data_IF_951618626048
#
_entry.id   IF_951618626048
#
_cell.length_a   1.000
_cell.length_b   1.000
_cell.length_c   1.000
_cell.angle_alpha   90.00
_cell.angle_beta   90.00
_cell.angle_gamma   90.00
#
_symmetry.space_group_name_H-M   'P 1'
#
loop_
_entity.id
_entity.type
_entity.pdbx_description
1 polymer ?
#
# COMPACT_ATOMS: atom_id res chain seq x y z
N UNK A 1 -4.17 -4.20 -16.46
CA UNK A 1 -5.74 -4.32 -16.24
C UNK A 1 -6.67 -3.53 -17.04
N UNK A 2 -7.02 -2.29 -16.34
CA UNK A 2 -8.03 -1.08 -17.08
C UNK A 2 -7.56 -0.58 -18.78
N UNK A 3 -6.23 -1.17 -19.19
CA UNK A 3 -6.04 -0.93 -20.82
C UNK A 3 -6.63 -2.16 -21.30
N UNK A 4 -6.91 -2.04 -22.80
CA UNK A 4 -7.11 -3.18 -23.50
C UNK A 4 -5.81 -3.66 -23.78
N UNK A 5 -6.06 -4.97 -24.26
CA UNK A 5 -4.52 -5.52 -25.05
C UNK A 5 -4.33 -5.26 -26.53
N UNK A 6 -5.82 -5.35 -26.99
CA UNK A 6 -5.46 -5.53 -28.04
C UNK A 6 -6.12 -4.17 -28.97
N UNK A 7 -5.50 -3.82 -30.04
CA UNK A 7 -6.27 -2.66 -30.93
C UNK A 7 -5.34 -1.49 -30.50
N UNK A 8 -5.49 -0.55 -31.31
CA UNK A 8 -4.57 0.52 -31.16
C UNK A 8 -4.29 0.95 -29.48
N UNK A 9 -5.07 1.14 -28.56
CA UNK A 9 -4.60 1.41 -27.10
C UNK A 9 -3.68 0.28 -26.72
N UNK A 10 -4.04 -1.22 -27.26
CA UNK A 10 -2.91 -2.44 -27.10
C UNK A 10 -1.67 -2.07 -27.34
N UNK A 11 -1.75 -1.78 -28.93
CA UNK A 11 -0.41 -1.47 -29.63
C UNK A 11 0.51 -0.05 -29.14
N UNK A 12 -0.39 1.13 -28.92
CA UNK A 12 0.28 2.09 -27.94
C UNK A 12 1.02 1.71 -26.20
N UNK A 13 0.47 0.94 -25.68
CA UNK A 13 1.17 0.81 -24.60
C UNK A 13 2.01 -0.70 -24.29
N UNK A 14 2.15 -1.18 -25.58
CA UNK A 14 3.08 -2.64 -25.75
C UNK A 14 4.41 -2.16 -25.02
N UNK A 15 5.10 -1.41 -25.72
CA UNK A 15 6.46 -0.84 -24.86
C UNK A 15 6.39 -0.75 -24.03
N UNK A 16 5.42 -0.01 -22.86
CA UNK A 16 5.44 0.07 -21.32
C UNK A 16 5.02 -1.62 -20.74
N UNK A 17 3.97 -2.09 -21.56
CA UNK A 17 3.61 -3.45 -21.00
C UNK A 17 5.22 -4.35 -21.05
N UNK A 18 5.78 -4.45 -21.98
CA UNK A 18 7.47 -5.09 -22.54
C UNK A 18 8.04 -4.74 -21.31
N UNK A 19 8.27 -3.45 -21.16
CA UNK A 19 9.11 -3.07 -19.88
C UNK A 19 8.96 -3.63 -18.89
N UNK A 20 7.17 -3.29 -18.49
CA UNK A 20 6.66 -3.44 -16.81
C UNK A 20 7.58 -5.34 -16.57
N UNK A 21 6.86 -6.32 -17.90
CA UNK A 21 7.23 -7.28 -17.81
C UNK A 21 9.02 -7.66 -17.36
N UNK A 22 9.73 -7.04 -18.16
CA UNK A 22 11.39 -7.46 -18.28
C UNK A 22 11.83 -7.18 -16.95
N UNK A 23 11.35 -5.64 -16.22
CA UNK A 23 11.89 -5.14 -14.76
C UNK A 23 10.79 -6.17 -13.84
N UNK A 24 10.24 -6.83 -13.79
CA UNK A 24 9.10 -7.95 -12.92
C UNK A 24 8.74 -6.80 -11.73
N UNK A 25 8.39 -7.58 -10.61
CA UNK A 25 7.22 -7.16 -9.54
C UNK A 25 8.46 -6.45 -8.70
N UNK A 26 8.03 -5.70 -8.09
CA UNK A 26 8.97 -5.01 -7.00
C UNK A 26 9.04 -6.25 -5.31
N UNK A 27 9.52 -5.65 -4.63
CA UNK A 27 9.46 -6.63 -3.26
C UNK A 27 8.16 -6.34 -2.85
N UNK A 28 7.69 -6.89 -1.51
CA UNK A 28 6.74 -7.52 -1.42
C UNK A 28 7.09 -6.99 0.72
N UNK A 29 5.73 -7.58 1.25
CA UNK A 29 6.06 -7.74 2.83
C UNK A 29 5.13 -8.38 3.19
N UNK A 30 5.67 -9.11 4.40
CA UNK A 30 5.05 -9.64 5.91
C UNK A 30 4.84 -8.23 6.57
N UNK A 31 3.59 -8.26 7.01
CA UNK A 31 3.32 -7.06 8.22
C UNK A 31 2.27 -7.59 9.17
N UNK A 32 2.88 -7.53 10.51
CA UNK A 32 2.47 -7.71 11.67
C UNK A 32 1.63 -6.78 12.34
N UNK A 33 0.19 -6.55 12.43
CA UNK A 33 -0.37 -6.04 12.99
C UNK A 33 -0.53 -6.00 14.60
N UNK A 34 -0.22 -5.17 15.46
CA UNK A 34 -0.77 -5.54 16.38
C UNK A 34 -1.46 -4.42 17.63
N UNK A 35 -2.43 -5.03 18.18
CA UNK A 35 -3.28 -3.73 19.03
C UNK A 35 -2.28 -4.45 20.67
N UNK A 36 -2.18 -3.30 21.24
CA UNK A 36 -1.38 -3.32 22.49
C UNK A 36 -2.38 -3.04 23.79
N UNK A 37 -2.44 -3.73 24.75
CA UNK A 37 -3.45 -3.18 26.19
C UNK A 37 -3.00 -2.24 26.61
N UNK A 38 -2.24 -1.50 26.85
CA UNK A 38 -1.63 -0.29 27.36
C UNK A 38 -0.64 0.72 26.21
N UNK A 39 -0.68 2.07 26.93
CA UNK A 39 0.54 2.90 25.40
C UNK A 39 1.97 2.39 25.36
N UNK A 40 2.53 2.21 24.42
CA UNK A 40 3.54 1.35 24.52
C UNK A 40 4.80 2.75 25.11
N UNK A 41 4.30 3.70 25.48
CA UNK A 41 5.20 4.64 26.13
C UNK A 41 5.42 4.25 27.35
N UNK A 42 4.97 3.08 27.75
CA UNK A 42 4.71 2.37 29.30
C UNK A 42 6.46 1.14 29.44
N UNK A 43 7.08 1.26 28.24
CA UNK A 43 7.99 0.63 27.72
C UNK A 43 9.04 1.25 27.23
N UNK A 44 9.22 2.83 27.48
CA UNK A 44 9.91 3.89 26.44
C UNK A 44 10.14 3.89 25.32
N UNK A 45 8.83 3.39 24.64
CA UNK A 45 8.72 4.00 23.32
C UNK A 45 8.93 5.97 22.96
N UNK A 46 9.35 6.51 22.54
CA UNK A 46 9.27 7.69 21.79
C UNK A 46 8.35 7.85 20.98
N UNK A 47 7.61 7.08 20.35
CA UNK A 47 7.35 7.00 18.51
C UNK A 47 8.29 6.91 17.31
N UNK A 48 9.80 7.18 18.13
CA UNK A 48 10.41 6.62 16.64
C UNK A 48 10.47 5.15 16.22
N UNK A 49 10.73 4.99 14.53
CA UNK A 49 11.32 3.61 14.00
C UNK A 49 12.31 3.07 14.52
N UNK A 50 12.03 2.43 14.95
CA UNK A 50 13.38 0.59 15.03
C UNK A 50 13.52 0.13 13.75
N UNK A 51 14.70 -0.20 13.03
CA UNK A 51 14.85 -1.22 12.47
C UNK A 51 15.77 -1.90 13.25
N UNK A 52 15.40 -3.29 13.25
CA UNK A 52 16.31 -4.62 13.89
C UNK A 52 16.65 -5.28 13.11
N UNK A 53 17.88 -5.35 12.85
CA UNK A 53 18.75 -6.46 11.98
C UNK A 53 19.29 -7.82 12.80
N UNK A 54 19.29 -9.28 12.60
CA UNK A 54 20.33 -9.84 13.65
C UNK A 54 22.00 -10.03 13.06
N UNK A 55 22.10 -9.62 11.93
CA UNK A 55 23.33 -9.13 11.56
C UNK A 55 23.06 -7.95 10.76
N UNK A 56 24.46 -7.33 10.75
CA UNK A 56 25.17 -6.07 9.75
C UNK A 56 25.62 -6.67 8.80
N UNK A 57 26.54 -7.30 8.55
CA UNK A 57 26.77 -7.60 7.51
C UNK A 57 25.94 -7.88 5.82
N UNK A 58 24.61 -7.94 6.45
CA UNK A 58 23.77 -7.61 5.53
C UNK A 58 23.61 -6.01 4.77
N UNK A 59 24.26 -5.15 5.21
CA UNK A 59 24.14 -3.69 5.16
C UNK A 59 25.82 -3.49 4.18
N UNK A 60 26.39 -4.47 4.36
CA UNK A 60 27.81 -3.89 3.68
C UNK A 60 27.84 -4.80 2.26
N UNK A 61 26.96 -3.84 1.63
CA UNK A 61 26.62 -3.59 0.03
C UNK A 61 27.92 -4.14 -0.78
N UNK A 62 28.28 -5.26 -0.81
CA UNK A 62 28.98 -6.26 -1.57
C UNK A 62 28.22 -7.18 -2.68
N UNK A 63 28.88 -7.75 -3.17
CA UNK A 63 28.42 -8.72 -3.87
C UNK A 63 27.38 -9.81 -3.52
N UNK A 64 27.74 -9.73 -1.88
CA UNK A 64 26.99 -10.67 -1.12
C UNK A 64 25.61 -10.46 -0.53
N UNK A 65 24.56 -9.67 -1.24
CA UNK A 65 23.50 -9.50 -0.70
C UNK A 65 22.95 -11.16 -0.69
N UNK A 66 21.87 -11.32 0.50
CA UNK A 66 21.77 -12.91 1.06
C UNK A 66 21.31 -12.98 -0.26
N UNK A 67 20.83 -14.34 -0.86
CA UNK A 67 19.94 -15.11 -1.75
C UNK A 67 18.23 -14.39 -1.43
N UNK A 68 17.33 -14.04 -1.88
CA UNK A 68 15.91 -13.25 -1.70
C UNK A 68 15.44 -15.15 -1.40
N UNK A 69 15.60 -15.79 -2.24
CA UNK A 69 15.04 -17.16 -2.03
C UNK A 69 15.84 -17.69 -0.43
N UNK A 70 16.65 -17.49 0.41
CA UNK A 70 17.43 -17.80 1.42
C UNK A 70 16.80 -17.16 2.63
N UNK A 71 16.24 -15.75 2.09
CA UNK A 71 15.64 -14.99 3.31
C UNK A 71 14.10 -15.03 3.39
N UNK A 72 13.61 -15.70 2.06
CA UNK A 72 12.44 -16.32 1.83
C UNK A 72 12.00 -17.47 3.16
N UNK A 73 12.64 -18.43 2.84
CA UNK A 73 12.90 -19.57 3.82
C UNK A 73 13.12 -19.19 5.19
N UNK A 74 14.20 -18.49 5.71
CA UNK A 74 14.27 -18.02 6.56
C UNK A 74 13.21 -17.07 7.48
N UNK A 75 12.56 -16.48 6.66
CA UNK A 75 11.09 -15.72 6.97
C UNK A 75 10.31 -17.10 7.43
N UNK A 76 9.67 -17.94 6.53
CA UNK A 76 8.77 -18.94 6.59
C UNK A 76 9.22 -19.51 7.50
N UNK A 77 9.94 -19.77 8.02
CA UNK A 77 10.95 -20.48 9.05
C UNK A 77 10.54 -19.78 10.39
N UNK A 78 9.90 -18.70 10.49
CA UNK A 78 9.93 -18.29 11.63
C UNK A 78 11.05 -16.91 12.09
N UNK A 79 12.14 -17.26 11.50
CA UNK A 79 13.87 -16.79 11.37
C UNK A 79 14.10 -15.06 10.75
N UNK A 80 13.05 -14.39 10.97
CA UNK A 80 13.46 -12.93 9.73
C UNK A 80 14.67 -12.43 10.45
N UNK A 81 15.32 -12.03 9.09
CA UNK A 81 16.91 -11.62 9.17
C UNK A 81 16.72 -10.01 9.30
N UNK A 82 15.65 -9.22 9.49
CA UNK A 82 15.37 -8.21 9.73
C UNK A 82 14.10 -7.63 9.98
N UNK A 83 13.74 -6.79 11.18
CA UNK A 83 12.15 -6.01 10.79
C UNK A 83 12.45 -4.83 11.04
N UNK A 84 11.24 -4.25 10.13
CA UNK A 84 11.28 -2.66 10.92
C UNK A 84 9.58 -2.52 12.02
N UNK A 85 9.95 -1.93 12.83
CA UNK A 85 9.32 -1.69 14.18
C UNK A 85 8.74 -0.48 13.85
N UNK A 86 7.35 0.15 14.35
CA UNK A 86 6.47 1.42 14.08
C UNK A 86 5.51 1.12 14.79
N UNK A 87 5.32 2.44 15.38
CA UNK A 87 4.01 3.07 16.39
C UNK A 87 3.21 3.88 16.51
N UNK A 88 2.53 3.40 15.09
CA UNK A 88 1.28 4.22 15.16
C UNK A 88 0.13 5.37 15.58
N UNK A 89 -0.08 4.62 16.79
CA UNK A 89 -1.00 5.34 17.91
C UNK A 89 -0.13 6.01 18.77
N UNK A 90 1.22 5.91 19.08
CA UNK A 90 2.23 6.85 19.43
C UNK A 90 2.35 8.28 18.76
N UNK A 91 2.71 7.95 17.35
CA UNK A 91 2.60 9.36 16.65
C UNK A 91 1.24 10.18 16.33
N UNK A 92 0.35 9.55 15.94
CA UNK A 92 -1.06 9.44 15.95
C UNK A 92 -1.78 10.34 17.39
N UNK A 93 -1.37 10.42 18.63
CA UNK A 93 -1.66 10.11 19.82
C UNK A 93 -3.38 9.73 20.00
N UNK A 94 -3.68 9.05 18.83
CA UNK A 94 -5.03 8.27 19.34
C UNK A 94 -5.04 6.78 19.84
N UNK A 95 -5.70 6.35 20.57
CA UNK A 95 -6.59 4.74 21.00
C UNK A 95 -7.11 4.27 19.70
N UNK A 96 -7.04 2.48 19.43
CA UNK A 96 -6.21 2.48 20.43
C UNK A 96 -5.07 2.24 20.20
N UNK A 97 -4.06 1.46 20.79
CA UNK A 97 -2.56 1.41 21.18
C UNK A 97 -2.14 0.13 19.96
N UNK A 98 -1.10 0.45 19.11
CA UNK A 98 -1.00 -0.12 18.23
C UNK A 98 0.57 -0.14 17.87
N UNK A 99 0.87 -0.94 17.07
CA UNK A 99 2.43 -1.34 16.63
C UNK A 99 2.14 -2.25 15.18
N UNK A 100 3.30 -2.04 14.57
CA UNK A 100 3.55 -2.84 13.24
C UNK A 100 4.74 -3.47 12.94
N UNK A 101 4.80 -4.50 13.06
CA UNK A 101 6.34 -5.18 12.46
C UNK A 101 6.14 -5.38 10.84
N UNK A 102 7.52 -4.80 10.40
CA UNK A 102 7.28 -5.14 9.04
C UNK A 102 8.36 -6.32 8.65
N UNK A 103 8.48 -6.92 7.70
CA UNK A 103 9.76 -8.04 6.95
C UNK A 103 9.70 -7.92 5.85
N UNK A 104 10.51 -7.45 4.99
CA UNK A 104 10.32 -7.61 3.55
C UNK A 104 10.65 -8.75 2.83
N UNK A 105 9.46 -9.61 1.80
CA UNK A 105 9.82 -10.67 1.89
C UNK A 105 9.20 -10.90 -0.36
N UNK A 106 10.15 -11.78 -0.60
CA UNK A 106 9.91 -12.06 -2.45
C UNK A 106 8.25 -12.52 -1.76
N UNK A 107 7.96 -12.23 -3.05
CA UNK A 107 6.44 -12.92 -3.44
C UNK A 107 6.57 -14.78 -3.46
N UNK A 108 7.24 -14.95 -4.36
CA UNK A 108 7.35 -16.11 -4.57
C UNK A 108 7.25 -17.21 -3.53
N UNK A 109 7.49 -17.23 -2.33
CA UNK A 109 7.55 -17.96 -1.23
C UNK A 109 5.90 -18.13 -1.04
N UNK A 110 5.22 -17.11 -1.14
CA UNK A 110 3.55 -17.58 -0.34
C UNK A 110 2.49 -18.10 -1.79
N UNK A 111 3.12 -18.49 -2.87
CA UNK A 111 2.80 -18.86 -4.27
C UNK A 111 1.84 -19.89 -4.32
N UNK A 112 2.46 -21.12 -3.11
CA UNK A 112 1.33 -22.55 -2.80
C UNK A 112 0.23 -22.01 -2.17
N UNK A 113 -0.52 -21.30 -1.85
CA UNK A 113 -1.81 -20.96 -1.00
C UNK A 113 -2.20 -19.91 -2.44
N UNK A 114 -1.93 -19.04 -3.00
CA UNK A 114 -2.11 -18.03 -4.17
C UNK A 114 -3.72 -18.65 -4.60
N UNK A 115 -3.88 -19.80 -4.89
CA UNK A 115 -5.11 -20.37 -5.59
C UNK A 115 -6.50 -20.57 -4.75
N UNK A 116 -6.39 -20.17 -3.52
CA UNK A 116 -7.09 -20.46 -2.62
C UNK A 116 -7.64 -19.06 -1.89
N UNK A 117 -9.13 -19.47 -1.65
CA UNK A 117 -9.86 -18.27 -1.43
C UNK A 117 -9.23 -17.04 -0.07
N UNK A 118 -9.10 -15.49 -0.23
CA UNK A 118 -8.72 -15.00 0.68
C UNK A 118 -9.60 -15.27 2.30
N UNK A 119 -9.35 -15.31 3.64
CA UNK A 119 -10.31 -15.92 4.06
C UNK A 119 -9.66 -17.50 4.85
N UNK A 120 -9.67 -18.20 4.05
CA UNK A 120 -9.76 -19.37 3.57
C UNK A 120 -8.71 -20.33 2.73
N UNK A 121 -7.56 -19.58 3.68
CA UNK A 121 -6.21 -20.68 2.48
C UNK A 121 -5.60 -21.91 3.89
N UNK A 122 -6.97 -22.35 4.44
CA UNK A 122 -6.54 -23.78 5.17
C UNK A 122 -5.15 -23.36 6.44
N UNK A 123 -5.56 -24.43 6.93
CA UNK A 123 -4.91 -24.50 8.66
C UNK A 123 -3.12 -24.57 8.32
N UNK A 124 -2.91 -24.98 7.16
CA UNK A 124 -1.03 -24.87 7.40
C UNK A 124 -0.54 -23.45 6.94
N UNK A 125 -1.39 -22.81 6.12
CA UNK A 125 -1.58 -21.36 6.08
C UNK A 125 -1.40 -20.71 7.33
N UNK A 126 -2.81 -20.69 8.12
CA UNK A 126 -3.06 -19.90 9.15
C UNK A 126 -1.44 -20.90 10.23
N UNK A 127 -1.27 -21.65 10.42
CA UNK A 127 0.03 -22.14 11.40
C UNK A 127 1.24 -21.41 10.75
N UNK A 128 1.38 -21.28 9.06
CA UNK A 128 2.68 -19.95 9.12
C UNK A 128 3.02 -18.94 8.98
N UNK A 129 1.37 -18.27 9.20
CA UNK A 129 1.50 -17.01 9.59
C UNK A 129 1.37 -16.82 10.96
N UNK A 130 1.66 -17.48 12.31
CA UNK A 130 1.56 -17.77 13.71
C UNK A 130 2.90 -17.92 13.78
N UNK A 131 3.80 -18.73 12.89
CA UNK A 131 5.03 -18.92 12.97
C UNK A 131 6.23 -17.43 12.50
N UNK A 132 5.83 -16.92 11.77
CA UNK A 132 6.30 -15.59 11.33
C UNK A 132 6.18 -14.59 12.15
N UNK A 133 4.74 -14.82 12.65
CA UNK A 133 4.44 -13.50 13.72
C UNK A 133 4.94 -13.43 14.85
N UNK A 134 5.23 -14.93 15.51
CA UNK A 134 6.30 -15.08 16.90
C UNK A 134 7.62 -14.48 16.59
N UNK A 135 7.75 -15.31 15.09
CA UNK A 135 9.74 -15.03 14.69
C UNK A 135 9.77 -13.17 14.76
N UNK A 136 8.85 -12.89 14.18
CA UNK A 136 8.96 -11.37 13.88
C UNK A 136 9.17 -10.61 15.43
N UNK A 137 7.90 -10.92 15.96
CA UNK A 137 7.73 -10.46 17.47
C UNK A 137 9.31 -10.96 18.28
N UNK A 138 9.54 -12.02 18.40
CA UNK A 138 11.03 -12.54 19.21
C UNK A 138 12.05 -11.37 18.78
N UNK A 139 12.48 -11.11 17.54
CA UNK A 139 13.37 -10.13 17.22
C UNK A 139 12.98 -8.55 17.36
N UNK A 140 11.78 -8.07 17.19
CA UNK A 140 11.63 -6.92 17.78
C UNK A 140 11.20 -6.86 18.86
N UNK A 141 11.42 -7.93 19.97
CA UNK A 141 11.68 -8.18 21.18
C UNK A 141 12.86 -7.75 21.89
N UNK A 142 13.67 -7.67 21.15
CA UNK A 142 15.39 -8.26 21.22
C UNK A 142 16.11 -6.14 21.43
N UNK A 143 14.61 -5.46 20.81
CA UNK A 143 15.68 -3.88 20.53
C UNK A 143 14.55 -3.25 21.03
N UNK A 144 12.91 -3.36 21.54
CA UNK A 144 11.91 -2.93 21.95
C UNK A 144 10.96 -4.13 23.81
N UNK A 145 12.55 -4.83 24.31
CA UNK A 145 12.11 -5.38 25.73
C UNK A 145 10.74 -4.96 25.87
N UNK A 146 9.90 -5.94 26.48
CA UNK A 146 8.68 -5.87 27.29
C UNK A 146 7.48 -5.45 26.17
N UNK A 147 7.85 -5.30 24.24
CA UNK A 147 6.89 -5.40 23.82
C UNK A 147 5.99 -6.78 23.42
N UNK A 148 6.05 -7.80 23.35
CA UNK A 148 5.69 -9.32 23.66
C UNK A 148 4.47 -9.14 25.05
N UNK A 149 4.72 -8.35 26.26
CA UNK A 149 3.54 -8.31 27.30
C UNK A 149 2.81 -7.77 26.72
N UNK A 150 2.42 -6.32 26.13
CA UNK A 150 1.70 -5.52 26.02
C UNK A 150 0.51 -6.30 24.52
N UNK A 151 0.94 -7.40 24.12
CA UNK A 151 0.42 -7.72 22.45
C UNK A 151 -1.02 -8.25 23.48
N UNK A 152 -1.83 -7.63 22.64
CA UNK A 152 -2.89 -8.07 23.35
C UNK A 152 -3.95 -8.77 21.67
N UNK A 153 -3.71 -8.94 20.75
CA UNK A 153 -4.35 -9.31 19.26
C UNK A 153 -3.39 -9.08 18.34
N UNK A 154 -2.86 -10.19 17.46
CA UNK A 154 -2.25 -10.04 16.51
C UNK A 154 -2.81 -10.45 15.07
N UNK A 155 -2.75 -9.65 14.03
CA UNK A 155 -2.90 -9.84 12.34
C UNK A 155 -1.73 -9.98 11.65
N UNK A 156 -1.73 -10.99 10.91
CA UNK A 156 -0.68 -11.03 9.72
C UNK A 156 -1.24 -10.73 8.16
N UNK A 157 -0.38 -9.81 8.08
CA UNK A 157 -0.60 -9.54 6.43
C UNK A 157 0.53 -9.87 5.63
N UNK A 158 0.10 -11.19 4.49
CA UNK A 158 1.40 -11.30 3.52
C UNK A 158 0.96 -10.65 2.39
N UNK A 159 1.99 -11.18 1.53
CA UNK A 159 1.75 -10.79 -0.12
C UNK A 159 0.55 -10.89 -0.98
N UNK A 160 -0.14 -12.17 -0.22
CA UNK A 160 -0.95 -12.59 -0.77
C UNK A 160 -2.35 -11.44 -0.34
N UNK A 161 -2.25 -11.06 0.92
CA UNK A 161 -3.42 -10.30 1.20
C UNK A 161 -2.99 -9.06 0.65
N UNK A 162 -1.42 -8.08 0.44
CA UNK A 162 -1.47 -7.45 -0.60
C UNK A 162 -2.45 -7.36 -2.00
N UNK A 163 -1.67 -8.68 -2.42
CA UNK A 163 -2.37 -8.98 -3.71
C UNK A 163 -3.98 -8.92 -3.74
N UNK A 164 -4.34 -9.40 -3.23
CA UNK A 164 -5.93 -9.24 -2.82
C UNK A 164 -6.71 -7.82 -2.65
N UNK A 165 -6.31 -7.27 -1.97
CA UNK A 165 -6.37 -6.04 -1.81
C UNK A 165 -6.56 -4.85 -2.71
N UNK A 166 -5.12 -4.84 -2.83
CA UNK A 166 -4.64 -3.62 -3.94
C UNK A 166 -4.45 -3.84 -5.49
N UNK A 167 -5.24 -5.33 -5.79
CA UNK A 167 -4.71 -5.92 -6.99
C UNK A 167 -3.57 -5.91 -7.50
N UNK A 168 -2.28 -5.57 -6.49
CA UNK A 168 -0.88 -5.02 -7.20
C UNK A 168 -0.03 -6.32 -7.77
N UNK A 169 0.11 -6.85 -8.77
CA UNK A 169 0.54 -8.15 -8.84
C UNK A 169 1.95 -9.24 -8.37
N UNK A 170 1.53 -10.17 -7.77
CA UNK A 170 2.06 -10.65 -6.91
C UNK A 170 2.94 -9.86 -5.22
N UNK A 171 1.60 -9.15 -4.79
CA UNK A 171 1.58 -8.64 -3.48
C UNK A 171 2.58 -7.71 -3.97
N UNK A 172 2.97 -6.74 -4.83
CA UNK A 172 4.39 -6.10 -4.79
C UNK A 172 3.71 -4.56 -3.90
N UNK A 173 4.59 -4.58 -2.92
CA UNK A 173 4.52 -3.36 -1.71
C UNK A 173 4.65 -2.01 -2.94
N UNK A 174 5.73 -1.88 -3.55
CA UNK A 174 6.11 -0.80 -4.18
C UNK A 174 5.81 -0.47 -5.79
N UNK A 175 4.94 -1.96 -6.18
CA UNK A 175 5.16 -1.59 -7.70
C UNK A 175 6.23 -2.06 -8.27
N UNK A 176 6.46 -1.53 -9.81
CA UNK A 176 7.77 -1.63 -10.28
C UNK A 176 9.01 -1.52 -9.39
N UNK A 177 9.89 -2.49 -9.62
CA UNK A 177 11.33 -2.35 -8.72
C UNK A 177 11.61 -0.77 -8.82
N UNK A 178 12.52 -0.31 -8.11
CA UNK A 178 13.46 0.58 -8.29
C UNK A 178 14.51 0.53 -8.60
N UNK A 179 15.15 0.29 -9.78
CA UNK A 179 16.52 -0.36 -10.16
C UNK A 179 16.96 1.01 -11.75
N UNK A 180 18.06 0.96 -11.67
CA UNK A 180 18.68 2.29 -12.57
C UNK A 180 17.85 1.41 -14.04
N UNK A 181 17.71 -0.16 -14.17
CA UNK A 181 16.90 0.10 -15.76
C UNK A 181 15.38 0.99 -15.82
N UNK A 182 14.99 0.98 -14.59
CA UNK A 182 13.48 1.56 -14.18
C UNK A 182 13.34 2.70 -14.83
N UNK A 183 14.33 3.91 -14.16
CA UNK A 183 14.66 5.11 -14.33
C UNK A 183 15.03 5.40 -15.92
N UNK A 184 15.69 4.62 -16.19
CA UNK A 184 16.27 4.73 -17.69
C UNK A 184 15.35 3.84 -18.96
N UNK A 185 14.42 3.88 -18.31
CA UNK A 185 12.74 3.48 -19.53
C UNK A 185 11.98 4.44 -19.48
N UNK A 186 12.18 5.23 -20.45
CA UNK A 186 11.59 5.98 -21.47
C UNK A 186 9.74 5.68 -21.43
N UNK A 187 9.70 4.33 -21.66
CA UNK A 187 7.92 4.22 -21.68
C UNK A 187 7.60 4.38 -20.22
N UNK A 188 7.97 4.57 -18.75
CA UNK A 188 7.63 4.64 -17.66
C UNK A 188 7.85 6.16 -17.30
N UNK A 189 6.46 6.91 -16.81
CA UNK A 189 6.84 7.81 -16.46
C UNK A 189 5.27 8.51 -16.45
N UNK A 190 5.33 9.80 -15.93
CA UNK A 190 3.65 10.37 -15.90
C UNK A 190 2.76 10.35 -17.32
N UNK A 191 3.97 10.24 -18.71
CA UNK A 191 3.40 10.48 -19.64
C UNK A 191 3.05 9.25 -20.83
N UNK A 192 2.06 8.79 -20.98
CA UNK A 192 1.45 7.49 -21.49
C UNK A 192 1.57 8.00 -22.84
N UNK A 193 1.33 6.88 -23.70
CA UNK A 193 1.29 6.78 -25.13
C UNK A 193 0.01 6.60 -25.75
N UNK A 194 -1.01 6.89 -25.09
CA UNK A 194 -2.23 6.67 -24.79
C UNK A 194 -2.84 8.35 -25.24
N UNK A 195 -3.18 9.21 -25.77
CA UNK A 195 -3.20 10.89 -26.01
C UNK A 195 -4.73 11.06 -24.44
N UNK A 196 -4.36 12.01 -24.12
CA UNK A 196 -4.97 12.34 -22.59
C UNK A 196 -4.74 11.31 -21.56
N UNK A 197 -4.34 10.49 -21.34
CA UNK A 197 -3.64 9.56 -20.32
C UNK A 197 -2.65 9.81 -19.44
N UNK A 198 -2.45 10.47 -18.27
CA UNK A 198 -1.54 10.50 -17.68
C UNK A 198 -1.40 9.84 -16.73
N UNK A 199 -0.28 9.05 -16.08
CA UNK A 199 0.16 8.12 -14.77
C UNK A 199 0.63 9.46 -13.86
N UNK A 200 0.53 8.97 -12.60
CA UNK A 200 0.86 9.53 -11.54
C UNK A 200 1.09 8.54 -9.90
N UNK A 201 1.72 8.83 -9.02
CA UNK A 201 1.76 7.83 -8.31
C UNK A 201 3.26 7.55 -8.13
N UNK A 202 3.55 6.37 -6.89
CA UNK A 202 4.65 5.66 -7.08
C UNK A 202 5.66 5.12 -8.15
N UNK A 203 4.60 4.72 -9.13
CA UNK A 203 4.77 3.52 -10.68
C UNK A 203 5.21 4.97 -11.59
N UNK A 204 4.59 6.68 -11.48
CA UNK A 204 5.32 7.40 -12.65
C UNK A 204 6.47 8.35 -11.85
N UNK A 205 6.71 8.23 -10.55
CA UNK A 205 7.88 8.87 -9.62
C UNK A 205 8.84 7.78 -9.61
N UNK A 206 9.10 8.03 -8.12
CA UNK A 206 9.61 7.15 -7.43
C UNK A 206 9.14 6.27 -5.89
N UNK A 207 9.62 5.51 -5.44
CA UNK A 207 8.85 4.89 -4.54
C UNK A 207 8.48 5.69 -3.05
N UNK A 208 7.64 5.27 -2.24
CA UNK A 208 7.44 5.72 -0.88
C UNK A 208 7.07 7.37 -1.48
N UNK A 209 6.50 7.81 -0.47
CA UNK A 209 5.37 8.68 -0.28
C UNK A 209 6.01 9.78 -0.97
N UNK A 210 6.91 10.42 -1.03
CA UNK A 210 7.82 11.43 -1.62
C UNK A 210 8.24 11.33 -2.89
N UNK A 211 7.83 10.39 -3.27
CA UNK A 211 8.22 9.98 -4.76
C UNK A 211 6.48 9.57 -5.43
N UNK A 212 5.94 9.34 -4.25
CA UNK A 212 4.84 9.02 -5.09
C UNK A 212 3.90 10.24 -5.32
N UNK A 213 4.24 11.28 -4.44
CA UNK A 213 4.21 12.63 -4.35
C UNK A 213 4.50 13.44 -5.70
N UNK A 214 5.97 13.31 -6.00
CA UNK A 214 6.86 14.14 -7.11
C UNK A 214 6.24 12.94 -8.33
N UNK A 215 5.90 11.73 -8.30
CA UNK A 215 4.76 11.63 -9.54
C UNK A 215 3.67 12.08 -10.05
N UNK A 216 2.90 12.34 -8.82
CA UNK A 216 1.41 13.24 -9.19
C UNK A 216 2.17 15.03 -9.31
N UNK A 217 3.05 15.67 -8.71
CA UNK A 217 4.01 16.47 -9.27
C UNK A 217 4.07 16.74 -10.95
N UNK A 218 5.04 15.58 -11.35
CA UNK A 218 5.14 15.42 -12.77
C UNK A 218 4.19 15.40 -13.31
N UNK A 219 3.28 14.42 -12.99
CA UNK A 219 1.60 14.36 -14.09
C UNK A 219 1.26 15.79 -13.94
N UNK A 220 0.59 16.59 -13.53
CA UNK A 220 0.56 17.81 -12.74
C UNK A 220 1.13 18.64 -14.03
N UNK A 221 2.67 18.50 -14.13
CA UNK A 221 3.16 19.58 -14.96
C UNK A 221 3.09 18.74 -16.42
N UNK A 222 3.16 17.91 -16.85
CA UNK A 222 2.46 17.29 -17.71
C UNK A 222 1.00 17.78 -18.47
N UNK A 223 0.29 18.13 -17.86
CA UNK A 223 -1.57 18.22 -17.88
C UNK A 223 -0.98 19.98 -18.16
N UNK A 224 -0.67 20.35 -17.24
CA UNK A 224 -0.34 22.07 -17.35
C UNK A 224 0.75 22.30 -18.07
N UNK A 225 1.34 21.51 -19.67
CA UNK A 225 2.84 21.89 -20.12
C UNK A 225 4.02 22.57 -19.55
N UNK A 226 4.53 23.78 -20.18
CA UNK A 226 5.50 23.92 -19.98
C UNK A 226 5.68 24.95 -18.70
N UNK A 227 4.66 25.53 -17.76
CA UNK A 227 4.02 26.45 -17.14
C UNK A 227 3.90 25.58 -15.65
N UNK A 228 3.93 24.68 -16.12
CA UNK A 228 3.08 23.52 -15.07
C UNK A 228 4.21 23.39 -13.58
N UNK A 229 5.71 23.70 -13.30
CA UNK A 229 6.51 23.21 -12.39
C UNK A 229 6.49 24.77 -12.13
N UNK A 230 6.53 26.09 -12.52
CA UNK A 230 6.75 27.63 -12.09
C UNK A 230 5.11 27.79 -11.48
N UNK A 231 4.03 27.14 -12.21
CA UNK A 231 2.83 27.58 -11.52
C UNK A 231 2.59 26.59 -10.09
N UNK A 232 2.66 25.30 -10.10
CA UNK A 232 2.55 24.42 -8.63
C UNK A 232 3.58 25.36 -8.12
N UNK A 233 4.96 25.81 -7.94
CA UNK A 233 6.00 25.82 -7.36
C UNK A 233 5.55 27.47 -6.54
N UNK A 234 5.14 28.18 -7.42
CA UNK A 234 4.08 29.44 -7.42
C UNK A 234 3.11 29.45 -5.91
N UNK A 235 2.00 28.60 -6.46
CA UNK A 235 0.90 28.05 -5.80
C UNK A 235 1.72 27.90 -4.34
N UNK A 236 2.51 26.93 -4.42
CA UNK A 236 3.02 26.59 -3.11
C UNK A 236 3.38 27.96 -1.91
N UNK A 237 4.59 28.47 -3.06
CA UNK A 237 5.35 29.88 -2.21
C UNK A 237 3.97 30.86 -1.70
N UNK A 238 3.05 30.81 -2.11
CA UNK A 238 1.42 31.94 -2.15
C UNK A 238 1.15 31.60 -0.72
N UNK A 239 1.67 30.38 -0.45
CA UNK A 239 1.01 29.81 0.50
C UNK A 239 -0.68 29.32 0.08
N UNK A 240 -0.86 28.72 -0.93
CA UNK A 240 -2.09 27.66 -1.13
C UNK A 240 -2.89 27.66 0.03
N UNK A 241 -4.00 28.35 0.80
CA UNK A 241 -4.81 29.05 1.55
C UNK A 241 -4.49 27.54 2.19
N UNK A 242 -3.89 27.27 3.37
CA UNK A 242 -3.80 25.79 3.95
C UNK A 242 -5.49 25.44 3.79
N UNK A 243 -5.65 24.44 3.18
CA UNK A 243 -7.31 23.77 3.05
C UNK A 243 -7.57 24.15 4.59
N UNK A 244 -8.83 24.49 4.99
CA UNK A 244 -8.99 24.63 6.36
C UNK A 244 -9.02 23.49 6.77
N UNK A 245 -7.81 23.35 7.60
CA UNK A 245 -7.78 21.50 7.93
C UNK A 245 -9.35 21.46 8.23
N UNK A 246 -9.89 20.97 7.03
CA UNK A 246 -11.17 20.45 7.06
C UNK A 246 -10.74 18.72 7.73
N UNK A 247 -10.43 18.30 9.08
CA UNK A 247 -10.74 17.51 9.21
C UNK A 247 -11.43 17.01 8.69
N UNK A 248 -12.12 15.99 7.93
CA UNK A 248 -13.47 15.14 6.95
C UNK A 248 -14.41 15.26 8.68
N UNK A 249 -14.82 15.99 7.95
CA UNK A 249 -16.07 17.17 9.07
C UNK A 249 -16.52 15.78 9.17
N UNK A 250 -16.87 15.10 10.15
CA UNK A 250 -17.47 13.98 10.70
C UNK A 250 -18.91 13.87 9.99
N UNK A 251 -18.39 13.54 8.93
CA UNK A 251 -20.20 13.27 7.61
C UNK A 251 -21.29 13.04 8.96
N UNK A 252 -22.25 14.31 8.54
CA UNK A 252 -23.59 13.96 9.64
C UNK A 252 -23.97 13.06 9.51
N UNK A 253 -24.06 12.59 11.07
CA UNK A 253 -24.55 11.31 11.69
C UNK A 253 -25.87 10.89 11.27
N UNK A 254 -26.18 10.83 9.39
CA UNK A 254 -27.05 10.88 8.88
C UNK A 254 -26.86 9.48 7.74
N UNK A 255 -27.22 8.15 8.07
CA UNK A 255 -27.78 7.01 7.18
C UNK A 255 -28.51 7.49 6.19
N UNK A 256 -27.86 8.20 4.86
CA UNK A 256 -28.91 7.90 3.40
C UNK A 256 -29.24 7.31 2.95
N UNK A 257 -30.34 7.02 2.82
CA UNK A 257 -31.01 5.88 1.85
C UNK A 257 -30.41 6.63 -0.05
N UNK A 258 -29.87 5.34 -0.39
CA UNK A 258 -29.32 5.68 -1.56
C UNK A 258 -30.05 4.05 -2.70
N UNK A 259 -30.45 4.81 -4.15
CA UNK A 259 -31.09 3.80 -5.04
C UNK A 259 -29.72 4.27 -5.61
N UNK A 260 -29.90 2.37 -6.30
CA UNK A 260 -28.90 2.18 -7.85
C UNK A 260 -29.61 3.07 -9.00
N UNK A 261 -29.12 4.35 -9.53
CA UNK A 261 -29.99 4.78 -10.66
C UNK A 261 -29.17 4.14 -12.03
N UNK A 262 -27.92 3.50 -11.98
CA UNK A 262 -27.24 3.00 -13.36
C UNK A 262 -26.13 2.20 -12.78
N UNK A 263 -26.51 0.80 -13.61
CA UNK A 263 -25.00 0.00 -13.32
C UNK A 263 -24.47 0.09 -14.70
N UNK A 264 -23.09 0.12 -15.28
CA UNK A 264 -22.13 -0.38 -15.97
C UNK A 264 -21.17 -1.05 -15.99
N UNK A 265 -21.14 -1.98 -16.36
CA UNK A 265 -20.01 -3.25 -16.51
C UNK A 265 -18.83 -1.72 -17.44
N UNK A 266 -17.52 -2.02 -16.95
CA UNK A 266 -16.43 -2.09 -17.49
C UNK A 266 -15.56 -2.61 -18.13
N UNK A 267 -15.23 -3.44 -16.91
CA UNK A 267 -14.35 -4.98 -17.44
C UNK A 267 -15.28 -5.84 -16.98
N UNK A 268 -14.92 -7.25 -17.15
CA UNK A 268 -15.07 -8.43 -16.60
C UNK A 268 -15.78 -8.44 -15.06
N UNK A 269 -14.71 -7.68 -14.97
CA UNK A 269 -14.69 -7.49 -12.92
C UNK A 269 -15.05 -6.31 -12.40
N UNK A 270 -14.98 -5.03 -12.99
CA UNK A 270 -15.13 -3.99 -12.76
C UNK A 270 -16.61 -3.39 -13.41
N UNK A 271 -17.12 -2.55 -12.41
CA UNK A 271 -18.75 -1.93 -12.59
C UNK A 271 -18.46 -0.76 -12.28
N UNK A 272 -18.98 0.65 -13.17
CA UNK A 272 -19.41 1.81 -12.76
C UNK A 272 -21.09 1.77 -12.08
N UNK A 273 -21.58 2.21 -10.74
CA UNK A 273 -22.51 2.30 -10.01
C UNK A 273 -22.71 3.46 -10.05
N UNK A 274 -23.78 4.04 -10.21
CA UNK A 274 -24.13 5.57 -9.87
C UNK A 274 -25.48 5.67 -9.43
N UNK A 275 -25.21 6.10 -7.82
CA UNK A 275 -26.30 6.08 -6.79
C UNK A 275 -26.80 7.35 -7.24
N UNK A 276 -28.53 7.49 -6.51
CA UNK A 276 -29.07 8.78 -6.60
C UNK A 276 -29.38 8.80 -4.96
N UNK A 277 -28.64 9.71 -4.22
CA UNK A 277 -28.91 9.90 -2.67
C UNK A 277 -30.19 10.84 -2.91
N UNK A 278 -31.32 10.04 -1.36
CA UNK A 278 -32.00 10.73 -0.95
C UNK A 278 -31.70 11.93 -0.29
N UNK A 279 -31.85 13.63 -0.25
CA UNK A 279 -31.55 14.50 0.43
C UNK A 279 -30.35 14.98 -0.02
N UNK A 280 -30.15 16.39 0.66
CA UNK A 280 -28.52 17.12 0.13
C UNK A 280 -27.21 16.40 0.90
N UNK A 281 -26.64 15.73 0.04
CA UNK A 281 -25.27 15.40 0.17
C UNK A 281 -24.18 16.85 0.32
N UNK A 282 -24.09 17.19 1.26
CA UNK A 282 -22.84 17.89 1.22
C UNK A 282 -21.84 18.05 0.37
N UNK A 283 -20.81 18.88 0.26
CA UNK A 283 -19.84 18.71 -0.91
C UNK A 283 -18.76 17.53 -0.37
N UNK A 284 -18.34 16.99 -1.58
CA UNK A 284 -17.30 16.02 -1.29
C UNK A 284 -15.90 16.62 -1.46
N UNK A 285 -14.83 16.15 -0.58
CA UNK A 285 -13.55 16.59 -0.93
C UNK A 285 -12.74 15.63 -1.37
N UNK A 286 -11.80 15.41 -2.04
CA UNK A 286 -10.80 14.78 -2.60
C UNK A 286 -10.19 13.75 -0.96
N UNK A 287 -10.12 12.32 -1.06
CA UNK A 287 -9.82 11.40 0.26
C UNK A 287 -10.67 11.20 0.56
N UNK A 288 -11.93 11.52 0.68
CA UNK A 288 -13.36 11.12 1.23
C UNK A 288 -13.42 9.84 0.58
N UNK A 289 -14.48 8.94 1.38
CA UNK A 289 -14.86 7.70 1.39
C UNK A 289 -16.11 7.83 1.79
N UNK A 290 -17.45 6.71 0.66
CA UNK A 290 -18.86 6.45 1.22
C UNK A 290 -18.47 5.14 1.88
N UNK A 291 -18.83 4.75 2.91
CA UNK A 291 -19.64 3.27 3.38
C UNK A 291 -21.03 3.15 3.25
N UNK A 292 -21.25 2.37 2.35
CA UNK A 292 -21.89 1.71 1.79
C UNK A 292 -22.94 0.11 2.69
N UNK A 293 -23.87 0.17 3.51
CA UNK A 293 -24.47 -1.15 3.57
C UNK A 293 -25.04 -1.78 2.43
N UNK A 294 -24.66 -2.81 2.02
CA UNK A 294 -25.08 -3.96 1.46
C UNK A 294 -25.41 -5.19 1.67
N UNK A 295 -26.57 -5.48 2.15
CA UNK A 295 -27.41 -6.78 3.03
C UNK A 295 -27.02 -6.95 4.21
N UNK A 296 -27.59 -8.01 4.90
CA UNK A 296 -27.61 -8.69 6.05
C UNK A 296 -25.78 -8.32 6.92
N UNK A 297 -25.96 -6.93 7.32
CA UNK A 297 -24.79 -6.16 7.97
C UNK A 297 -23.34 -6.34 7.56
N UNK A 298 -23.40 -6.39 6.39
CA UNK A 298 -22.52 -6.16 5.47
C UNK A 298 -22.12 -4.42 5.16
N UNK A 299 -21.09 -4.10 6.00
CA UNK A 299 -20.24 -2.66 5.33
C UNK A 299 -19.14 -2.66 4.34
N UNK A 300 -19.06 -1.60 3.30
CA UNK A 300 -18.11 -1.69 2.62
C UNK A 300 -17.71 -0.41 2.24
N UNK A 301 -16.50 0.08 2.44
CA UNK A 301 -15.88 1.80 2.08
C UNK A 301 -15.24 1.60 0.55
N UNK A 302 -15.81 2.73 0.10
CA UNK A 302 -15.19 2.97 -1.51
C UNK A 302 -14.78 4.49 -1.37
N UNK A 303 -13.69 4.78 -1.84
CA UNK A 303 -13.40 5.81 -1.81
C UNK A 303 -14.49 6.47 -3.42
N UNK A 304 -14.18 8.13 -2.84
CA UNK A 304 -15.21 9.14 -3.92
C UNK A 304 -13.65 9.41 -4.61
#
# INVERSE_FOLDING_TARGET
>A
RLLPVDGDIGRATAPARRTIARLGTGMSAVTVFLRLREDPRSIGVDGGNVWVSRDLDHEAGGDGQPDPDARAAALLAGRPDSVFVSFPSVKSGHAPHTAEIIAFSGAGAFRPWADRPQGDRGAEYSALKERIASGMLALAETAVPGLSDLVEYTEVSTPLTFEHYTAHPAGAFYGVPATPQRYRSRPLGPRTAVPGLLLSGQDAGSLGIVGAMMGGVAAACQALGSRGFPMIASAVRAGAPARPADRPRALPEGKHHAAVVSKRRLTPSVWEVTLGLEGPVGAWAPGQFARLHVGDDAWRDYSI
#
